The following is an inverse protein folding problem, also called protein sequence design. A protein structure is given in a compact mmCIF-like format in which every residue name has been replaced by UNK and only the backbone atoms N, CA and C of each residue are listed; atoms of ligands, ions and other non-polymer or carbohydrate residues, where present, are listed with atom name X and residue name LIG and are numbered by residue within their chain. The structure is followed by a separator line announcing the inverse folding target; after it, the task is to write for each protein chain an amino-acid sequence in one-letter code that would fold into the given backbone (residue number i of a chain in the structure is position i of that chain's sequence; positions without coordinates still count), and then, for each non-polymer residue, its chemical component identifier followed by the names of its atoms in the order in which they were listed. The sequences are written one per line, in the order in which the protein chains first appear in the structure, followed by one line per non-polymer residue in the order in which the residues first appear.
data_IF_541247460177
#
_entry.id   IF_541247460177
#
_cell.length_a   1.000
_cell.length_b   1.000
_cell.length_c   1.000
_cell.angle_alpha   90.00
_cell.angle_beta   90.00
_cell.angle_gamma   90.00
#
_symmetry.space_group_name_H-M   'P 1'
#
loop_
_entity.id
_entity.type
_entity.pdbx_description
1 polymer ?
#
# COMPACT_ATOMS: atom_id res chain seq x y z
N UNK A 1 11.98 25.70 -15.14
CA UNK A 1 11.57 25.08 -13.67
C UNK A 1 12.48 24.33 -12.61
N UNK A 2 12.52 25.48 -11.73
CA UNK A 2 13.69 25.15 -10.32
C UNK A 2 13.61 23.89 -9.77
N UNK A 3 12.42 22.64 -9.70
CA UNK A 3 12.05 21.76 -8.86
C UNK A 3 11.19 20.93 -9.54
N UNK A 4 11.00 19.69 -10.13
CA UNK A 4 9.91 18.57 -9.85
C UNK A 4 9.50 18.03 -9.14
N UNK A 5 8.41 17.89 -9.03
CA UNK A 5 7.80 17.28 -7.93
C UNK A 5 7.20 15.86 -9.05
N UNK A 6 7.25 14.58 -8.97
CA UNK A 6 6.83 13.92 -9.23
C UNK A 6 5.95 12.83 -8.96
N UNK A 7 4.71 13.27 -8.65
CA UNK A 7 2.99 12.83 -7.90
C UNK A 7 2.43 12.08 -8.68
N UNK A 8 3.20 11.10 -9.18
CA UNK A 8 2.01 9.92 -10.25
C UNK A 8 2.85 8.67 -9.48
N UNK A 9 2.58 7.34 -9.69
CA UNK A 9 2.76 5.93 -9.50
C UNK A 9 3.68 5.96 -10.55
N UNK A 10 2.99 5.82 -11.73
CA UNK A 10 3.22 5.03 -13.27
C UNK A 10 4.56 5.75 -13.42
N UNK A 11 4.96 7.26 -13.45
CA UNK A 11 6.43 7.84 -13.41
C UNK A 11 7.47 7.66 -12.80
N UNK A 12 6.87 7.54 -11.43
CA UNK A 12 7.79 6.80 -10.49
C UNK A 12 8.46 5.61 -10.31
N UNK A 13 7.64 4.82 -10.60
CA UNK A 13 7.84 3.42 -10.94
C UNK A 13 8.74 3.13 -12.36
N UNK A 14 8.63 4.00 -13.11
CA UNK A 14 9.04 3.90 -14.62
C UNK A 14 9.98 4.60 -14.30
N UNK A 15 10.59 5.36 -13.33
CA UNK A 15 12.24 6.06 -13.30
C UNK A 15 12.46 7.40 -13.42
N UNK A 16 11.06 8.19 -13.73
CA UNK A 16 11.12 10.00 -14.06
C UNK A 16 12.31 10.54 -13.07
N UNK A 17 11.90 10.23 -12.12
CA UNK A 17 12.45 11.14 -11.09
C UNK A 17 14.76 10.58 -11.12
N UNK A 18 15.06 9.56 -11.83
CA UNK A 18 16.29 9.21 -12.48
C UNK A 18 16.31 9.51 -13.72
N UNK A 19 15.63 9.66 -14.40
CA UNK A 19 15.63 10.07 -15.36
C UNK A 19 15.87 12.02 -15.31
N UNK A 20 15.57 12.74 -14.22
CA UNK A 20 15.51 14.15 -14.68
C UNK A 20 16.90 14.51 -13.47
N UNK A 21 17.28 13.47 -12.54
CA UNK A 21 18.40 13.88 -11.93
C UNK A 21 19.49 13.27 -12.94
N UNK A 22 19.55 12.69 -14.26
CA UNK A 22 20.31 12.36 -15.07
C UNK A 22 20.94 13.64 -16.03
N UNK A 23 19.46 14.02 -16.04
CA UNK A 23 20.30 15.13 -16.61
C UNK A 23 20.44 16.50 -15.74
N UNK A 24 20.85 15.95 -14.90
CA UNK A 24 20.84 17.43 -14.26
C UNK A 24 19.76 18.35 -12.94
N UNK A 25 18.50 17.86 -13.49
CA UNK A 25 17.44 18.46 -12.92
C UNK A 25 17.35 18.03 -11.44
N UNK A 26 16.58 19.22 -10.87
CA UNK A 26 16.03 19.09 -9.51
C UNK A 26 14.91 18.11 -9.29
N UNK A 27 14.84 16.89 -8.82
CA UNK A 27 13.41 16.36 -9.06
C UNK A 27 13.22 15.61 -7.10
N UNK A 28 11.74 15.99 -6.98
CA UNK A 28 11.36 15.34 -5.72
C UNK A 28 10.32 14.00 -5.71
N UNK A 29 10.69 13.09 -5.36
CA UNK A 29 10.15 11.42 -5.39
C UNK A 29 11.37 10.64 -5.26
N UNK A 30 10.65 9.71 -4.96
CA UNK A 30 11.48 7.87 -4.67
C UNK A 30 12.06 7.53 -6.53
N UNK A 31 13.12 7.44 -5.72
CA UNK A 31 13.39 6.82 -7.54
C UNK A 31 13.55 5.63 -8.00
N UNK A 32 13.59 5.09 -9.01
CA UNK A 32 12.90 3.75 -9.59
C UNK A 32 13.11 2.21 -8.89
N UNK A 33 14.26 1.71 -7.82
CA UNK A 33 14.70 1.33 -7.12
C UNK A 33 13.80 1.50 -5.72
N UNK A 34 13.47 2.77 -5.18
CA UNK A 34 12.61 2.86 -4.00
C UNK A 34 10.89 2.67 -4.00
N UNK A 35 10.60 3.27 -5.38
CA UNK A 35 9.40 3.63 -5.72
C UNK A 35 8.83 1.75 -6.13
N UNK A 36 9.46 0.88 -5.73
CA UNK A 36 8.83 -0.62 -5.79
C UNK A 36 8.13 -0.68 -4.73
N UNK A 37 8.32 0.16 -3.79
CA UNK A 37 7.40 0.23 -2.12
C UNK A 37 5.85 -0.04 -2.60
N UNK A 38 5.16 0.92 -3.32
CA UNK A 38 3.95 0.87 -4.49
C UNK A 38 4.12 -0.29 -5.36
N UNK A 39 4.73 -0.10 -6.17
CA UNK A 39 4.96 -1.29 -7.43
C UNK A 39 5.21 -2.23 -6.99
N UNK A 40 5.32 -2.92 -6.12
CA UNK A 40 4.93 -4.29 -5.72
C UNK A 40 4.97 -4.50 -4.53
N UNK A 41 3.57 -5.05 -4.27
CA UNK A 41 2.86 -5.44 -2.97
C UNK A 41 4.01 -6.45 -2.00
N UNK A 42 4.28 -7.10 -3.04
CA UNK A 42 4.98 -8.52 -2.52
C UNK A 42 6.20 -8.57 -1.57
N UNK A 43 6.78 -7.18 -2.87
CA UNK A 43 7.62 -6.57 -2.13
C UNK A 43 7.40 -6.13 -1.04
N UNK A 44 6.92 -5.03 -0.94
CA UNK A 44 6.44 -4.68 0.60
C UNK A 44 6.08 -5.51 1.57
N UNK A 45 5.71 -6.67 1.50
CA UNK A 45 4.99 -7.15 2.63
C UNK A 45 6.51 -7.88 2.79
N UNK A 46 7.17 -8.37 2.08
CA UNK A 46 8.48 -9.48 2.62
C UNK A 46 9.31 -8.19 2.98
N UNK A 47 9.26 -6.85 2.96
CA UNK A 47 10.07 -6.00 3.51
C UNK A 47 9.44 -6.13 4.90
N UNK A 48 8.39 -5.65 4.87
CA UNK A 48 7.66 -5.39 6.40
C UNK A 48 7.75 -6.80 7.27
N UNK A 49 7.89 -7.95 6.25
CA UNK A 49 7.99 -8.90 7.26
C UNK A 49 9.57 -9.54 7.37
N UNK A 50 10.40 -8.98 6.78
CA UNK A 50 11.81 -9.51 7.30
C UNK A 50 12.26 -7.99 8.43
N UNK A 51 11.63 -6.98 8.52
CA UNK A 51 12.19 -5.72 9.47
C UNK A 51 11.41 -5.73 10.85
N UNK A 52 10.39 -6.97 10.67
CA UNK A 52 9.14 -7.12 11.63
C UNK A 52 8.34 -5.87 12.15
N UNK A 53 8.00 -5.05 10.58
CA UNK A 53 6.70 -4.00 10.67
C UNK A 53 5.46 -4.47 10.52
N UNK A 54 4.69 -4.09 11.85
CA UNK A 54 3.59 -4.79 11.61
C UNK A 54 2.50 -4.72 9.97
N UNK A 55 2.00 -6.00 9.93
CA UNK A 55 1.06 -5.79 8.44
C UNK A 55 0.28 -7.02 8.85
N UNK A 56 -0.48 -7.58 7.93
CA UNK A 56 -1.42 -8.41 7.91
C UNK A 56 -0.54 -9.77 7.24
N UNK A 57 -1.08 -11.03 7.83
CA UNK A 57 -0.53 -11.84 7.68
C UNK A 57 -0.71 -12.47 6.14
N UNK A 58 0.23 -13.09 5.42
CA UNK A 58 0.20 -13.23 3.74
C UNK A 58 1.04 -13.91 3.33
N UNK A 59 1.10 -14.95 2.19
CA UNK A 59 1.30 -15.84 1.01
C UNK A 59 1.33 -15.11 -0.03
N UNK A 60 2.50 -15.47 -1.27
CA UNK A 60 2.47 -14.70 -2.32
C UNK A 60 2.61 -16.04 -3.27
N UNK A 61 2.09 -15.53 -4.49
CA UNK A 61 2.14 -16.83 -5.59
C UNK A 61 2.00 -16.53 -6.41
N UNK A 62 3.25 -16.90 -7.39
CA UNK A 62 3.29 -16.97 -9.09
C UNK A 62 2.32 -17.74 -10.26
N UNK A 63 2.27 -18.69 -9.23
CA UNK A 63 1.54 -19.74 -9.80
C UNK A 63 -0.29 -19.68 -9.49
N UNK A 64 -1.08 -19.41 -10.11
CA UNK A 64 -2.29 -19.43 -9.92
C UNK A 64 -2.77 -21.11 -8.94
N UNK A 65 -2.60 -22.64 -9.84
CA UNK A 65 -3.04 -23.54 -8.67
C UNK A 65 -2.21 -23.83 -7.56
N UNK A 66 -0.87 -23.34 -7.41
CA UNK A 66 -0.79 -23.17 -5.91
C UNK A 66 -1.62 -22.36 -4.90
N UNK A 67 -2.08 -21.23 -5.69
CA UNK A 67 -2.66 -20.14 -4.88
C UNK A 67 -4.11 -20.99 -4.41
N UNK A 68 -5.09 -21.81 -5.48
CA UNK A 68 -6.04 -22.31 -5.42
C UNK A 68 -5.88 -23.47 -4.59
N UNK A 69 -4.72 -24.10 -4.51
CA UNK A 69 -4.75 -24.93 -3.28
C UNK A 69 -4.65 -24.51 -1.88
N UNK A 70 -3.61 -23.37 -1.51
CA UNK A 70 -3.85 -22.77 -0.41
C UNK A 70 -5.06 -22.32 -0.24
N UNK A 71 -6.04 -21.97 -0.51
CA UNK A 71 -7.37 -21.44 -0.54
C UNK A 71 -8.21 -22.30 -0.04
N UNK A 72 -8.08 -23.52 -0.40
CA UNK A 72 -8.48 -25.29 0.51
C UNK A 72 -8.76 -24.89 1.92
N UNK A 73 -7.49 -24.50 2.66
CA UNK A 73 -7.41 -24.47 3.89
C UNK A 73 -7.19 -23.11 4.91
N UNK A 74 -7.43 -22.25 3.45
CA UNK A 74 -7.96 -20.64 4.14
C UNK A 74 -9.20 -20.20 5.07
N UNK A 75 -8.58 -19.60 6.22
CA UNK A 75 -9.61 -19.25 6.96
C UNK A 75 -10.21 -17.91 6.51
N UNK A 76 -11.85 -18.06 6.23
CA UNK A 76 -12.55 -16.79 5.29
C UNK A 76 -12.79 -15.51 6.73
N UNK A 77 -13.06 -14.34 6.34
CA UNK A 77 -12.71 -13.56 5.03
C UNK A 77 -11.26 -13.41 4.81
N UNK A 78 -10.77 -13.99 3.71
CA UNK A 78 -9.12 -13.14 2.94
C UNK A 78 -9.29 -11.45 1.94
N UNK A 79 -8.16 -11.66 2.19
CA UNK A 79 -7.86 -10.51 1.02
C UNK A 79 -7.11 -10.98 -0.03
N UNK A 80 -7.44 -11.04 -1.43
CA UNK A 80 -6.70 -11.37 -2.88
C UNK A 80 -5.98 -9.70 -3.45
N UNK A 81 -4.91 -9.67 -3.50
CA UNK A 81 -4.37 -8.42 -3.93
C UNK A 81 -3.70 -9.04 -5.28
N UNK A 82 -3.66 -8.10 -6.80
CA UNK A 82 -2.36 -8.42 -7.57
C UNK A 82 -1.45 -7.23 -7.04
N UNK A 83 -0.41 -7.90 -7.63
CA UNK A 83 1.14 -7.69 -7.93
C UNK A 83 1.77 -6.67 -8.37
N UNK A 84 1.10 -5.22 -8.16
CA UNK A 84 1.88 -4.13 -8.91
C UNK A 84 0.90 -3.05 -9.24
N UNK A 85 1.03 -2.06 -9.95
CA UNK A 85 -0.03 -0.92 -10.20
C UNK A 85 -1.40 -1.32 -10.87
N UNK A 86 -2.76 -0.91 -9.66
CA UNK A 86 -3.70 -1.56 -10.62
C UNK A 86 -4.39 -0.48 -10.04
N UNK A 87 -4.32 0.87 -10.07
CA UNK A 87 -5.16 2.08 -9.63
C UNK A 87 -6.12 1.64 -8.35
N UNK A 88 -5.37 1.17 -7.84
CA UNK A 88 -6.46 0.85 -6.27
C UNK A 88 -7.57 -0.19 -6.59
N UNK A 89 -7.97 -0.97 -8.01
CA UNK A 89 -8.40 -1.53 -8.23
C UNK A 89 -8.23 -3.31 -8.07
N UNK A 90 -6.99 -3.69 -7.74
CA UNK A 90 -6.09 -4.72 -7.82
C UNK A 90 -6.43 -5.62 -6.30
N UNK A 91 -7.49 -4.88 -5.57
CA UNK A 91 -7.81 -5.62 -4.65
C UNK A 91 -9.17 -6.07 -4.21
N UNK A 92 -9.67 -7.73 -4.05
CA UNK A 92 -10.57 -8.03 -3.61
C UNK A 92 -10.73 -8.86 -2.73
N UNK A 93 -12.23 -8.65 -1.55
CA UNK A 93 -12.34 -9.21 -0.64
C UNK A 93 -13.33 -10.29 -0.57
N UNK A 94 -12.81 -11.55 -0.19
CA UNK A 94 -12.92 -12.52 -0.29
C UNK A 94 -13.92 -13.16 0.78
N UNK A 95 -15.31 -13.55 0.77
CA UNK A 95 -16.27 -14.04 2.00
C UNK A 95 -16.43 -15.30 2.18
N UNK A 96 -16.15 -16.43 0.92
CA UNK A 96 -16.16 -17.49 0.20
C UNK A 96 -15.13 -18.07 -0.22
N UNK A 97 -14.81 -19.35 0.21
CA UNK A 97 -13.99 -20.06 -0.93
C UNK A 97 -14.42 -20.20 -2.27
N UNK A 98 -15.35 -19.85 -3.02
CA UNK A 98 -15.99 -19.77 -3.90
C UNK A 98 -15.61 -18.30 -4.58
N UNK A 99 -16.00 -17.07 -4.00
CA UNK A 99 -15.43 -15.99 -4.13
C UNK A 99 -14.29 -15.85 -4.50
N UNK A 100 -13.12 -16.64 -3.49
CA UNK A 100 -11.76 -16.25 -3.64
C UNK A 100 -11.81 -17.53 -4.61
N UNK A 101 -12.22 -18.44 -4.93
CA UNK A 101 -11.47 -19.38 -6.21
C UNK A 101 -11.51 -18.31 -7.92
N UNK A 102 -12.76 -17.67 -7.72
CA UNK A 102 -13.42 -16.52 -9.06
C UNK A 102 -11.93 -15.42 -9.10
N UNK A 103 -11.71 -14.52 -7.91
CA UNK A 103 -10.87 -13.77 -7.45
C UNK A 103 -9.21 -14.07 -7.99
N UNK A 104 -9.05 -15.20 -7.67
CA UNK A 104 -7.57 -16.05 -8.51
C UNK A 104 -7.44 -16.19 -9.88
N UNK A 105 -8.78 -16.68 -10.56
CA UNK A 105 -9.29 -16.69 -11.90
C UNK A 105 -9.15 -15.29 -12.70
N UNK A 106 -9.53 -14.17 -11.86
CA UNK A 106 -9.84 -13.09 -12.79
C UNK A 106 -8.65 -12.38 -12.45
N UNK A 107 -7.58 -12.65 -11.44
CA UNK A 107 -6.34 -11.47 -11.61
C UNK A 107 -5.28 -12.43 -12.31
N UNK A 108 -5.42 -13.77 -12.08
CA UNK A 108 -4.04 -14.41 -12.61
C UNK A 108 -4.04 -15.18 -13.37
N UNK A 109 -5.69 -15.91 -14.52
CA UNK A 109 -5.57 -16.37 -15.31
C UNK A 109 -6.17 -15.58 -16.48
N UNK A 110 -6.99 -14.95 -16.12
CA UNK A 110 -7.75 -13.86 -17.27
C UNK A 110 -7.28 -12.51 -17.11
N UNK A 111 -5.93 -12.29 -16.59
CA UNK A 111 -5.19 -11.18 -16.53
C UNK A 111 -6.04 -10.05 -16.24
N UNK A 112 -7.08 -9.77 -15.86
CA UNK A 112 -7.64 -7.92 -15.62
C UNK A 112 -7.00 -7.35 -15.45
N UNK A 113 -6.28 -7.45 -14.38
CA UNK A 113 -4.97 -6.28 -14.34
C UNK A 113 -3.61 -6.16 -14.99
N UNK A 114 -3.84 -7.20 -15.91
CA UNK A 114 -2.50 -7.23 -16.75
C UNK A 114 -1.28 -8.00 -16.23
N UNK A 115 -0.28 -7.25 -16.29
CA UNK A 115 1.13 -7.80 -15.86
C UNK A 115 1.23 -7.83 -14.51
N UNK A 116 0.42 -7.32 -13.47
CA UNK A 116 0.15 -7.29 -12.28
C UNK A 116 -0.53 -8.65 -11.84
N UNK A 117 -1.48 -9.30 -12.53
CA UNK A 117 -2.12 -10.63 -12.42
C UNK A 117 -0.79 -11.77 -12.61
N UNK A 118 0.08 -11.48 -13.23
CA UNK A 118 1.31 -12.67 -12.94
C UNK A 118 1.69 -12.76 -11.59
N UNK A 119 1.44 -12.37 -10.32
CA UNK A 119 2.09 -12.47 -9.07
C UNK A 119 0.60 -11.68 -8.33
N UNK A 120 0.36 -12.98 -7.25
CA UNK A 120 -0.84 -12.41 -6.51
C UNK A 120 -0.20 -12.78 -4.90
N UNK A 121 -0.82 -11.82 -3.82
CA UNK A 121 -0.55 -12.04 -2.27
C UNK A 121 -2.12 -11.61 -1.88
N UNK A 122 -2.28 -13.17 -1.08
CA UNK A 122 -2.74 -13.75 -0.25
C UNK A 122 -3.00 -13.10 1.07
N UNK A 123 -3.69 -12.22 1.78
CA UNK A 123 -3.53 -11.56 2.98
C UNK A 123 -5.06 -12.11 3.78
N UNK A 124 -4.95 -12.27 5.41
CA UNK A 124 -5.88 -12.08 6.23
C UNK A 124 -6.54 -11.08 6.42
N UNK A 125 -7.93 -10.85 6.06
CA UNK A 125 -8.49 -9.79 6.56
C UNK A 125 -8.61 -9.51 7.88
N UNK A 126 -7.94 -8.02 7.99
CA UNK A 126 -8.03 -7.20 8.73
C UNK A 126 -9.34 -6.15 9.61
N UNK A 127 -9.95 -6.49 11.03
CA UNK A 127 -10.66 -5.65 11.14
C UNK A 127 -10.37 -4.50 11.92
N UNK A 128 -10.81 -3.38 11.97
CA UNK A 128 -10.73 -2.14 12.18
C UNK A 128 -10.91 -0.92 11.51
N UNK A 129 -10.39 0.32 12.37
CA UNK A 129 -10.53 1.51 11.57
C UNK A 129 -9.52 1.88 9.93
N UNK A 130 -9.16 1.98 9.21
CA UNK A 130 -8.68 2.61 8.41
C UNK A 130 -8.45 4.03 8.91
N UNK A 131 -7.24 4.49 8.97
CA UNK A 131 -6.07 6.04 9.08
C UNK A 131 -5.37 6.27 7.80
N UNK A 132 -5.12 7.58 7.45
CA UNK A 132 -4.17 7.90 6.28
C UNK A 132 -3.55 8.66 7.11
N UNK A 133 -1.86 8.20 7.31
CA UNK A 133 -0.79 9.53 7.30
C UNK A 133 0.58 9.45 6.24
N UNK A 134 0.12 10.73 5.73
CA UNK A 134 1.01 11.28 4.62
C UNK A 134 2.64 11.33 5.53
N UNK A 135 3.69 11.02 4.71
CA UNK A 135 5.10 11.46 5.83
C UNK A 135 5.99 12.19 4.46
N UNK A 136 6.68 12.62 5.11
CA UNK A 136 7.94 13.69 4.27
C UNK A 136 9.20 12.56 4.56
N UNK A 137 10.02 12.18 3.45
CA UNK A 137 11.06 11.34 4.04
C UNK A 137 12.44 11.67 3.13
N UNK A 138 13.74 12.27 3.59
CA UNK A 138 14.61 12.41 2.99
C UNK A 138 15.74 11.22 2.63
N UNK A 139 15.69 10.42 3.27
CA UNK A 139 16.39 9.38 2.88
C UNK A 139 16.97 8.71 4.29
N UNK A 140 16.72 9.02 5.36
CA UNK A 140 17.09 9.24 6.83
C UNK A 140 15.62 9.43 7.80
N UNK A 141 15.59 10.66 8.02
CA UNK A 141 14.36 11.37 8.57
C UNK A 141 12.84 11.29 8.10
N UNK A 142 12.29 10.84 8.96
CA UNK A 142 10.70 11.11 8.64
C UNK A 142 10.00 12.29 8.90
N UNK A 143 9.21 12.33 8.71
CA UNK A 143 8.18 13.47 9.31
C UNK A 143 7.04 13.30 8.94
N UNK A 144 5.86 13.03 9.58
CA UNK A 144 4.56 12.51 9.66
C UNK A 144 4.05 13.70 9.23
N UNK A 145 2.76 14.25 8.88
CA UNK A 145 1.59 14.78 8.41
C UNK A 145 0.46 14.55 9.15
N UNK A 146 -0.41 15.16 9.06
CA UNK A 146 -1.39 15.17 10.74
C UNK A 146 -2.00 13.95 10.02
N UNK A 147 -2.71 13.27 10.88
CA UNK A 147 -3.44 12.11 10.10
C UNK A 147 -4.81 12.22 9.66
N UNK A 148 -5.33 11.82 8.56
CA UNK A 148 -6.16 11.65 7.81
C UNK A 148 -7.29 10.46 7.54
N UNK A 149 -8.55 10.74 7.86
CA UNK A 149 -9.27 9.26 7.53
C UNK A 149 -10.45 9.83 6.36
N UNK A 150 -10.28 8.93 5.58
CA UNK A 150 -10.99 8.63 4.30
C UNK A 150 -12.69 7.84 4.21
N UNK A 151 -13.77 8.31 3.37
CA UNK A 151 -14.74 7.72 3.29
C UNK A 151 -14.99 7.27 2.04
N UNK A 152 -14.40 5.45 2.05
CA UNK A 152 -14.39 4.98 0.74
C UNK A 152 -15.55 4.48 0.39
N UNK A 153 -16.22 4.17 1.17
CA UNK A 153 -17.63 3.08 0.90
C UNK A 153 -18.81 4.02 0.45
N UNK A 154 -19.51 3.77 -0.59
CA UNK A 154 -20.14 4.23 -1.39
C UNK A 154 -21.80 4.79 -1.12
N UNK A 155 -22.16 4.10 0.08
CA UNK A 155 -23.78 4.18 0.91
C UNK A 155 -23.05 4.43 2.30
N UNK A 156 -24.35 5.22 2.57
CA UNK A 156 -24.81 5.36 4.67
C UNK A 156 -24.06 4.10 5.66
N UNK A 157 -23.84 4.61 6.28
CA UNK A 157 -23.44 3.43 7.76
C UNK A 157 -21.83 2.05 7.22
N UNK A 158 -20.85 3.14 6.61
CA UNK A 158 -20.27 2.49 6.29
C UNK A 158 -20.22 1.07 5.24
N UNK A 159 -21.24 1.26 4.69
CA UNK A 159 -21.69 -0.06 3.11
C UNK A 159 -21.72 0.21 1.37
N UNK A 160 -21.82 -0.70 0.73
CA UNK A 160 -21.48 -0.69 -0.35
C UNK A 160 -20.51 -1.05 -1.04
N UNK A 161 -19.57 -0.64 -2.10
CA UNK A 161 -18.48 -0.94 -3.13
C UNK A 161 -17.25 0.26 -2.36
N UNK A 162 -16.31 -0.14 -2.32
CA UNK A 162 -15.48 0.76 -1.62
C UNK A 162 -15.06 1.24 -3.47
N UNK A 163 -14.91 2.66 -3.12
CA UNK A 163 -15.15 4.24 -4.22
C UNK A 163 -13.11 4.69 -4.10
N UNK A 164 -13.05 5.23 -4.93
CA UNK A 164 -11.42 6.35 -4.17
C UNK A 164 -11.33 7.33 -3.52
N UNK A 165 -13.05 7.57 -3.00
CA UNK A 165 -12.95 8.35 -1.74
C UNK A 165 -14.13 9.32 -1.71
N UNK A 166 -14.92 9.23 -1.21
CA UNK A 166 -16.18 10.25 -0.88
C UNK A 166 -16.33 11.40 -0.07
N UNK A 167 -15.00 11.69 0.50
CA UNK A 167 -14.50 12.94 1.09
C UNK A 167 -13.59 12.14 2.38
N UNK A 168 -12.97 13.26 2.98
CA UNK A 168 -11.71 13.10 3.81
C UNK A 168 -11.34 13.91 5.03
N UNK A 169 -11.80 13.32 6.46
CA UNK A 169 -11.32 14.57 7.43
C UNK A 169 -9.78 14.25 7.69
N UNK A 170 -9.13 15.28 8.59
CA UNK A 170 -8.10 15.21 8.92
C UNK A 170 -8.41 16.47 10.67
N UNK A 171 -7.53 16.62 11.87
CA UNK A 171 -7.21 14.93 12.04
C UNK A 171 -8.49 13.58 12.22
N UNK A 172 -7.62 12.40 12.23
CA UNK A 172 -8.91 11.43 12.54
C UNK A 172 -8.66 11.66 14.00
N UNK A 173 -10.15 11.55 14.58
CA UNK A 173 -9.77 11.30 15.96
C UNK A 173 -9.61 9.55 16.66
N UNK A 174 -9.52 8.80 15.98
CA UNK A 174 -9.04 7.30 16.54
C UNK A 174 -7.75 7.25 16.40
N UNK A 175 -6.92 8.39 15.58
CA UNK A 175 -5.66 8.49 15.51
C UNK A 175 -4.82 9.40 16.98
N UNK A 176 -4.66 8.12 17.86
CA UNK A 176 -4.53 9.13 19.59
C UNK A 176 -2.97 9.11 19.21
N UNK A 177 -2.10 9.59 20.44
CA UNK A 177 -1.07 9.64 21.21
C UNK A 177 -0.10 8.71 21.20
N UNK A 178 -0.35 7.24 21.80
CA UNK A 178 -0.62 6.11 21.38
C UNK A 178 0.00 5.66 20.67
N UNK A 179 -1.24 5.67 19.61
CA UNK A 179 -1.19 5.32 18.28
C UNK A 179 -0.03 5.60 17.49
N UNK A 180 0.03 7.03 17.54
CA UNK A 180 1.26 7.98 16.98
C UNK A 180 2.51 7.20 17.08
N UNK A 181 2.94 7.17 18.92
CA UNK A 181 3.90 6.80 19.21
C UNK A 181 3.97 5.28 18.80
N UNK A 182 3.19 4.46 18.78
CA UNK A 182 3.81 3.39 18.19
C UNK A 182 4.09 3.25 16.82
N UNK A 183 3.52 3.91 16.15
CA UNK A 183 3.55 3.88 14.53
C UNK A 183 4.85 4.34 14.56
N UNK A 184 5.45 5.61 15.15
CA UNK A 184 6.87 6.06 15.36
C UNK A 184 8.08 4.93 15.25
N UNK A 185 7.79 4.72 16.03
CA UNK A 185 8.73 3.48 16.68
C UNK A 185 8.57 2.16 15.80
N UNK A 186 7.88 1.69 15.51
CA UNK A 186 7.58 0.09 14.64
C UNK A 186 7.19 0.63 13.55
N UNK A 187 6.55 1.53 12.70
CA UNK A 187 6.24 1.77 11.11
C UNK A 187 7.06 2.42 10.52
N UNK A 188 6.72 3.78 10.83
CA UNK A 188 7.06 4.74 9.94
C UNK A 188 8.98 4.76 10.03
N UNK A 189 9.51 4.97 10.63
CA UNK A 189 10.91 4.98 10.73
C UNK A 189 11.67 3.50 10.35
N UNK A 190 10.91 2.37 11.09
CA UNK A 190 11.17 1.16 10.74
C UNK A 190 11.26 0.75 9.42
N UNK A 191 10.04 1.34 8.58
CA UNK A 191 9.98 1.60 7.13
C UNK A 191 11.63 1.66 6.27
N UNK A 192 11.73 3.25 6.56
CA UNK A 192 12.47 3.72 6.22
C UNK A 192 14.18 3.37 6.51
N UNK A 193 14.00 2.88 7.30
CA UNK A 193 15.27 2.23 7.63
C UNK A 193 15.85 0.99 7.52
N UNK A 194 14.34 0.28 7.01
CA UNK A 194 14.57 -1.01 6.18
C UNK A 194 14.76 -0.68 4.67
N UNK A 195 14.04 0.31 4.06
CA UNK A 195 14.41 0.75 2.75
C UNK A 195 15.69 1.05 2.90
N UNK A 196 16.77 1.75 3.27
CA UNK A 196 17.39 2.17 3.28
C UNK A 196 18.81 0.91 3.50
N UNK A 197 18.47 -0.42 4.23
CA UNK A 197 19.08 -1.51 4.62
C UNK A 197 19.20 -2.07 3.38
N UNK A 198 18.21 -2.57 2.06
CA UNK A 198 17.79 -2.79 1.61
C UNK A 198 18.85 -2.38 0.10
N UNK A 199 19.22 -1.29 0.73
CA UNK A 199 19.97 0.29 -0.63
C UNK A 199 19.19 0.48 -1.39
N UNK A 200 18.30 1.17 -0.93
CA UNK A 200 16.72 1.67 -1.56
C UNK A 200 16.17 2.56 -0.83
N UNK A 201 17.14 3.62 -1.05
CA UNK A 201 16.98 4.89 0.31
C UNK A 201 15.87 5.80 -0.96
N UNK A 202 14.87 5.87 0.12
CA UNK A 202 13.69 6.31 -0.20
C UNK A 202 13.64 8.16 0.12
N UNK A 203 13.57 8.55 -0.87
CA UNK A 203 13.27 10.37 -0.61
C UNK A 203 11.82 10.69 -1.38
N UNK A 204 11.20 11.50 -0.82
CA UNK A 204 10.01 11.75 -1.42
C UNK A 204 8.51 11.77 -0.26
N UNK A 205 7.46 11.56 -0.61
CA UNK A 205 6.62 10.65 0.25
C UNK A 205 6.02 10.15 0.24
N UNK A 206 5.78 9.54 1.11
CA UNK A 206 5.35 8.05 1.61
C UNK A 206 4.02 8.41 2.44
N UNK A 207 2.50 7.64 1.91
CA UNK A 207 1.08 7.24 2.43
C UNK A 207 1.32 5.81 3.40
N UNK A 208 0.96 5.97 4.29
CA UNK A 208 0.94 4.62 5.21
C UNK A 208 -0.95 4.67 5.33
N UNK A 209 -1.56 3.58 4.73
CA UNK A 209 -2.73 3.21 4.66
C UNK A 209 -2.60 2.27 6.17
N UNK A 210 -2.86 2.47 7.13
CA UNK A 210 -3.05 1.74 8.36
C UNK A 210 -4.48 1.21 8.49
N UNK A 211 -4.44 0.13 9.22
CA UNK A 211 -5.41 -0.38 10.23
C UNK A 211 -5.13 -0.41 11.57
N UNK A 212 -6.27 0.42 12.10
CA UNK A 212 -6.17 0.03 13.65
C UNK A 212 -7.05 -1.00 14.46
N UNK A 213 -6.12 -2.00 14.88
CA UNK A 213 -6.90 -3.23 14.87
C UNK A 213 -6.70 -3.48 16.31
N UNK A 214 -7.68 -4.33 17.18
CA UNK A 214 -7.66 -4.73 18.58
C UNK A 214 -5.93 -5.12 19.21
N UNK A 215 -5.21 -5.00 17.51
CA UNK A 215 -4.11 -5.67 18.13
C UNK A 215 -2.89 -4.96 17.99
N UNK A 216 -3.18 -3.74 17.98
CA UNK A 216 -2.66 -2.87 17.49
C UNK A 216 -2.67 -2.49 16.01
N UNK A 217 -2.03 -1.21 15.81
CA UNK A 217 -2.01 -0.67 14.05
C UNK A 217 -1.20 -1.66 13.05
N UNK A 218 -1.65 -1.78 12.38
CA UNK A 218 -0.96 -2.01 10.98
C UNK A 218 -0.57 -1.57 9.85
N UNK A 219 0.15 -2.05 8.86
CA UNK A 219 -0.21 -1.23 7.72
C UNK A 219 -0.73 -2.07 6.66
N UNK A 220 -1.65 -1.68 6.23
CA UNK A 220 -2.61 -2.15 5.15
C UNK A 220 -1.67 -2.33 3.69
N UNK A 221 -1.33 -0.79 3.32
CA UNK A 221 -0.50 -0.20 1.82
C UNK A 221 0.32 1.05 1.93
N UNK A 222 1.10 0.59 1.19
CA UNK A 222 2.09 2.18 1.02
C UNK A 222 1.87 2.56 -0.53
N UNK A 223 1.17 3.75 -0.08
CA UNK A 223 1.10 4.60 -2.08
C UNK A 223 1.75 6.02 -1.50
N UNK A 224 2.64 5.97 -3.15
CA UNK A 224 3.74 6.74 -3.63
C UNK A 224 3.26 8.26 -4.46
N UNK A 225 1.87 8.26 -5.30
CA UNK A 225 0.91 8.69 -5.73
C UNK A 225 0.60 9.58 -4.70
N UNK A 226 0.46 11.17 -5.17
CA UNK A 226 -0.02 12.39 -4.48
C UNK A 226 -1.18 12.57 -4.99
N UNK A 227 -1.87 12.19 -6.41
CA UNK A 227 -3.02 12.80 -7.51
C UNK A 227 -3.98 11.67 -6.62
N UNK A 228 -3.66 10.62 -6.42
CA UNK A 228 -4.70 9.68 -6.12
C UNK A 228 -5.21 9.47 -4.62
N UNK A 229 -4.46 10.49 -3.95
CA UNK A 229 -4.79 10.68 -2.58
C UNK A 229 -5.68 11.99 -2.11
N UNK A 230 -5.14 13.07 -3.20
CA UNK A 230 -5.60 14.13 -2.77
C UNK A 230 -6.59 14.76 -3.92
N UNK A 231 -7.17 13.82 -4.92
CA UNK A 231 -8.28 14.30 -5.50
C UNK A 231 -9.38 13.82 -5.25
N UNK A 232 -10.80 14.55 -5.09
CA UNK A 232 -11.67 13.97 -5.55
C UNK A 232 -12.12 13.22 -6.91
N UNK A 233 -12.19 12.16 -6.90
CA UNK A 233 -12.74 11.11 -8.13
C UNK A 233 -14.07 11.28 -8.64
#
# INVERSE_FOLDING_TARGET
IDLTIVGMDDPLVGGLVDALEAEGLRAFGPRKNAAILEGSKAFSKDLMKKYNIPTAAYETFDNAQEALNYLETADFPIVLKADGLALGKGVLICNTLEEAKEGVKSIMLDKQFGTAGNRMVIEEFMTGREVSVLSYVDGKTIKTMTSAQDHKRAKDGDQGLNTGGMGTFSPSPFYTAEVDEFCKKYIYQATVDAMAAEGREFKGIIFFGLMLTPKGPRVLEYNLSLIHISEPT
#
